data_IF_488167103555
#
_entry.id   IF_488167103555
#
_cell.length_a   1.000
_cell.length_b   1.000
_cell.length_c   1.000
_cell.angle_alpha   90.00
_cell.angle_beta   90.00
_cell.angle_gamma   90.00
#
_symmetry.space_group_name_H-M   'P 1'
#
loop_
_entity.id
_entity.type
_entity.pdbx_description
1 polymer ?
#
# COMPACT_ATOMS: atom_id res chain seq x y z
N UNK A 1 5.32 14.57 19.30
CA UNK A 1 5.25 13.40 18.51
C UNK A 1 5.58 13.40 16.84
N UNK A 2 6.69 13.79 16.31
CA UNK A 2 6.71 14.16 14.77
C UNK A 2 6.01 13.13 14.03
N UNK A 3 5.04 14.22 13.26
CA UNK A 3 3.95 13.71 12.40
C UNK A 3 4.41 13.35 11.30
N UNK A 4 5.99 13.30 10.82
CA UNK A 4 6.76 12.46 9.62
C UNK A 4 6.05 12.15 8.64
N UNK A 5 5.69 10.41 9.23
CA UNK A 5 4.89 9.38 8.26
C UNK A 5 3.54 9.81 7.93
N UNK A 6 2.60 10.39 8.44
CA UNK A 6 1.77 11.30 7.95
C UNK A 6 1.38 11.97 6.11
N UNK A 7 2.82 12.53 5.66
CA UNK A 7 3.04 13.18 4.86
C UNK A 7 3.99 12.65 3.89
N UNK A 8 3.66 11.41 3.95
CA UNK A 8 4.02 10.64 3.08
C UNK A 8 3.12 10.37 1.92
N UNK A 9 2.98 10.70 0.34
CA UNK A 9 1.98 10.58 -0.31
C UNK A 9 1.88 9.12 -0.97
N UNK A 10 1.06 8.59 -1.49
CA UNK A 10 0.31 7.35 -2.07
C UNK A 10 1.16 7.39 -3.73
N UNK A 11 1.81 6.41 -4.10
CA UNK A 11 1.96 5.94 -5.57
C UNK A 11 1.32 4.95 -5.69
N UNK A 12 1.01 4.42 -7.17
CA UNK A 12 0.77 3.09 -7.71
C UNK A 12 2.36 2.66 -8.66
N UNK A 13 3.13 3.28 -8.30
CA UNK A 13 4.29 3.07 -9.15
C UNK A 13 5.28 3.57 -8.25
N UNK A 14 5.77 3.34 -6.57
CA UNK A 14 5.99 3.62 -5.58
C UNK A 14 7.56 3.85 -5.50
N UNK A 15 8.43 4.74 -4.84
CA UNK A 15 10.07 4.50 -4.67
C UNK A 15 10.54 3.59 -3.09
N UNK A 16 8.86 3.98 -2.25
CA UNK A 16 9.46 2.98 -0.98
C UNK A 16 8.05 2.01 -0.34
N UNK A 17 8.32 0.98 0.24
CA UNK A 17 7.40 0.35 1.23
C UNK A 17 7.46 0.43 2.60
N UNK A 18 6.52 0.01 2.93
CA UNK A 18 6.19 -0.15 4.31
C UNK A 18 6.93 -2.04 4.38
N UNK A 19 8.15 -2.17 5.89
CA UNK A 19 8.42 -3.52 5.80
C UNK A 19 7.92 -3.56 7.84
N UNK A 20 7.89 -4.85 7.67
CA UNK A 20 7.30 -4.89 9.41
C UNK A 20 6.16 -4.44 10.18
N UNK A 21 6.62 -3.16 10.99
CA UNK A 21 5.20 -2.43 11.58
C UNK A 21 5.40 -1.07 11.11
N UNK A 22 6.13 -0.56 10.45
CA UNK A 22 6.18 0.54 10.14
C UNK A 22 7.28 1.88 10.12
N UNK A 23 8.19 0.38 9.32
CA UNK A 23 9.50 1.25 8.59
C UNK A 23 9.50 1.51 7.17
N UNK A 24 10.07 2.64 6.74
CA UNK A 24 9.80 2.73 5.37
C UNK A 24 11.12 3.01 4.75
N UNK A 25 11.17 1.64 4.03
CA UNK A 25 12.50 1.13 2.92
C UNK A 25 12.14 2.10 0.90
N UNK A 26 13.07 1.75 1.08
CA UNK A 26 13.42 1.84 -0.86
C UNK A 26 13.54 1.14 -1.01
N UNK A 27 12.39 1.17 -2.51
CA UNK A 27 12.21 -0.13 -3.21
C UNK A 27 13.65 0.05 -4.44
N UNK A 28 13.95 1.15 -4.65
CA UNK A 28 14.59 1.55 -5.98
C UNK A 28 15.43 2.96 -5.43
N UNK A 29 16.51 3.19 -5.91
CA UNK A 29 17.29 4.21 -5.59
C UNK A 29 16.71 5.94 -6.00
N UNK A 30 16.85 6.79 -4.82
CA UNK A 30 15.74 7.90 -4.84
C UNK A 30 16.80 8.77 -5.12
N UNK A 31 16.48 9.63 -6.31
CA UNK A 31 17.36 10.78 -6.14
C UNK A 31 16.89 12.28 -5.47
N UNK A 32 18.25 12.96 -5.45
CA UNK A 32 17.80 14.63 -4.69
C UNK A 32 16.61 15.01 -5.10
N UNK A 33 15.68 15.41 -4.75
CA UNK A 33 14.26 16.13 -5.11
C UNK A 33 12.91 15.37 -5.81
N UNK A 34 12.72 13.99 -5.23
CA UNK A 34 12.24 12.72 -5.99
C UNK A 34 11.62 12.89 -4.57
N UNK A 35 10.22 13.01 -5.04
CA UNK A 35 8.84 12.47 -3.62
C UNK A 35 9.43 11.16 -3.12
N UNK A 36 9.33 10.81 -1.71
CA UNK A 36 9.02 9.89 -1.50
C UNK A 36 7.91 9.54 -1.17
N UNK A 37 7.22 8.34 -1.93
CA UNK A 37 6.08 7.22 -1.60
C UNK A 37 5.84 5.87 -1.84
N UNK A 38 4.57 5.77 -1.25
CA UNK A 38 4.26 3.96 -1.12
C UNK A 38 3.08 3.81 -1.47
N UNK A 39 2.83 2.62 -1.45
CA UNK A 39 1.04 1.84 -2.23
C UNK A 39 0.67 1.39 -0.85
N UNK A 40 -0.46 2.82 -0.55
CA UNK A 40 -1.37 2.35 0.37
C UNK A 40 -1.86 1.71 0.74
N UNK A 41 -2.66 0.75 -0.33
CA UNK A 41 -3.21 -0.13 -0.33
C UNK A 41 -2.37 -1.55 0.18
N UNK A 42 -1.25 -1.52 -0.22
CA UNK A 42 -0.39 -2.56 1.14
C UNK A 42 -0.39 -2.39 2.28
N UNK A 43 -1.27 -1.28 3.33
CA UNK A 43 -1.74 -1.32 4.13
C UNK A 43 -2.82 -1.46 4.90
N UNK A 44 -3.96 -1.36 4.10
CA UNK A 44 -5.13 -1.75 4.17
C UNK A 44 -5.83 -3.13 4.05
N UNK A 45 -6.42 -3.50 4.68
CA UNK A 45 -6.82 -5.09 4.65
C UNK A 45 -8.19 -5.00 6.00
N UNK A 46 -8.96 -4.07 5.98
CA UNK A 46 -9.83 -4.30 6.39
C UNK A 46 -11.29 -5.63 6.72
N UNK A 47 -11.09 -6.11 7.34
CA UNK A 47 -12.43 -7.31 7.42
C UNK A 47 -13.75 -7.14 7.10
N UNK A 48 -14.75 -7.86 7.29
CA UNK A 48 -16.05 -8.23 7.35
C UNK A 48 -16.71 -7.60 8.37
N UNK A 49 -15.94 -7.68 9.43
CA UNK A 49 -16.53 -7.42 10.59
C UNK A 49 -16.21 -5.24 11.06
N UNK A 50 -14.91 -4.97 10.33
CA UNK A 50 -14.69 -3.62 10.25
C UNK A 50 -15.60 -3.09 9.05
N UNK A 51 -15.52 -3.32 7.97
CA UNK A 51 -16.66 -3.21 6.72
C UNK A 51 -17.97 -2.73 7.34
N UNK A 52 -18.57 -4.09 8.33
CA UNK A 52 -19.95 -3.77 8.90
C UNK A 52 -19.98 -2.65 10.07
N UNK A 53 -19.20 -2.59 10.43
CA UNK A 53 -18.80 -1.45 11.84
C UNK A 53 -19.20 -0.04 11.28
N UNK A 54 -18.26 0.13 9.46
CA UNK A 54 -18.34 1.07 8.94
C UNK A 54 -19.78 1.02 8.09
N UNK A 55 -20.39 0.81 8.71
CA UNK A 55 -22.34 0.55 7.61
C UNK A 55 -21.59 0.00 5.98
N UNK A 56 -20.84 -0.91 6.26
CA UNK A 56 -20.96 -1.51 5.01
C UNK A 56 -19.87 -0.73 4.00
N UNK A 57 -19.17 0.23 4.69
CA UNK A 57 -18.47 1.12 3.43
C UNK A 57 -17.15 0.92 3.43
N UNK A 58 -16.35 0.54 2.48
CA UNK A 58 -15.86 0.62 2.14
C UNK A 58 -14.85 1.63 1.66
N UNK A 59 -13.70 1.83 2.36
CA UNK A 59 -12.61 2.85 2.57
C UNK A 59 -11.82 3.29 0.88
N UNK A 60 -12.71 3.62 -0.17
CA UNK A 60 -11.71 3.86 -1.10
C UNK A 60 -11.81 5.58 -1.62
N UNK A 61 -10.03 5.96 -2.17
CA UNK A 61 -10.15 6.89 -2.42
C UNK A 61 -10.02 7.13 -3.85
N UNK A 62 -9.89 8.04 -4.39
CA UNK A 62 -9.49 8.62 -5.93
C UNK A 62 -8.36 8.94 -5.43
N UNK A 63 -7.27 8.11 -6.33
CA UNK A 63 -5.65 8.65 -6.80
C UNK A 63 -5.68 9.38 -7.85
N UNK A 64 -4.13 10.32 -7.46
CA UNK A 64 -4.27 11.78 -7.71
C UNK A 64 -2.30 11.52 -8.17
N UNK A 65 -1.54 10.16 -8.07
CA UNK A 65 -0.25 9.97 -8.29
C UNK A 65 0.44 10.46 -9.21
N UNK A 66 -0.25 10.35 -10.51
CA UNK A 66 -0.24 10.58 -12.24
C UNK A 66 1.31 9.75 -12.54
N UNK A 67 1.57 8.50 -11.97
CA UNK A 67 2.14 7.88 -12.72
C UNK A 67 1.29 7.20 -13.77
N UNK A 68 2.19 6.68 -14.57
CA UNK A 68 1.54 6.40 -16.21
C UNK A 68 1.03 4.91 -15.54
N UNK A 69 1.61 4.39 -14.32
CA UNK A 69 0.44 2.96 -13.91
C UNK A 69 -0.36 3.61 -12.87
N UNK A 70 -0.84 4.63 -12.73
CA UNK A 70 -1.68 4.75 -11.90
C UNK A 70 -3.08 3.79 -12.33
N UNK A 71 -3.50 3.49 -10.84
CA UNK A 71 -4.97 2.80 -11.01
C UNK A 71 -5.78 3.58 -11.09
N UNK A 72 -6.40 4.69 -10.78
CA UNK A 72 -7.05 5.58 -10.82
C UNK A 72 -8.00 5.77 -8.99
N UNK A 73 -7.56 4.64 -8.36
CA UNK A 73 -7.89 4.46 -7.16
C UNK A 73 -7.53 3.82 -6.12
N UNK A 74 -7.30 4.22 -4.98
CA UNK A 74 -6.60 3.41 -3.40
C UNK A 74 -7.65 2.86 -2.90
N UNK A 75 -7.30 1.39 -2.71
CA UNK A 75 -8.08 0.45 -1.83
C UNK A 75 -7.22 -0.40 -1.50
N UNK A 76 -8.18 -1.71 -0.36
CA UNK A 76 -7.72 -2.53 0.01
C UNK A 76 -6.57 -3.67 -0.42
N UNK A 77 -5.99 -4.31 0.09
CA UNK A 77 -4.75 -5.00 -1.12
C UNK A 77 -5.28 -5.92 -1.59
N UNK A 78 -6.90 -6.55 -0.89
CA UNK A 78 -7.30 -7.71 -1.60
C UNK A 78 -8.11 -7.64 -2.96
N UNK A 79 -8.15 -6.28 -3.26
CA UNK A 79 -8.97 -5.77 -4.78
C UNK A 79 -7.79 -4.87 -5.86
N UNK A 80 -6.43 -5.14 -5.38
CA UNK A 80 -5.26 -4.79 -6.43
C UNK A 80 -5.14 -5.84 -7.29
N UNK A 81 -4.84 -5.18 -8.96
CA UNK A 81 -4.69 -6.31 -9.22
C UNK A 81 -4.11 -7.37 -9.29
N UNK A 82 -3.75 -9.03 -9.48
CA UNK A 82 -3.37 -10.36 -9.33
C UNK A 82 -1.75 -10.27 -9.30
N UNK A 83 -1.21 -9.95 -10.42
CA UNK A 83 0.14 -9.19 -10.42
C UNK A 83 0.80 -8.48 -9.96
N UNK A 84 0.31 -7.52 -9.32
CA UNK A 84 0.22 -6.40 -8.33
C UNK A 84 0.48 -7.13 -6.80
N UNK A 85 0.00 -8.27 -6.78
CA UNK A 85 -0.30 -8.48 -5.04
C UNK A 85 0.77 -9.62 -5.33
N UNK A 86 1.30 -10.44 -6.56
CA UNK A 86 2.08 -11.33 -6.18
C UNK A 86 3.49 -10.93 -6.37
N UNK A 87 3.75 -9.67 -7.18
CA UNK A 87 5.24 -8.73 -6.86
C UNK A 87 5.35 -8.21 -5.37
N UNK A 88 4.05 -7.86 -5.33
CA UNK A 88 4.52 -7.60 -3.31
C UNK A 88 4.86 -8.84 -2.39
N UNK A 89 3.82 -9.83 -2.52
CA UNK A 89 3.94 -11.29 -1.98
C UNK A 89 5.29 -11.82 -2.31
N UNK A 90 5.56 -12.17 -3.53
CA UNK A 90 6.80 -12.86 -3.35
C UNK A 90 7.99 -11.79 -3.24
N UNK A 91 8.61 -10.57 -3.17
CA UNK A 91 9.65 -9.85 -2.89
C UNK A 91 9.81 -9.56 -1.26
N UNK A 92 8.14 -9.70 -0.37
CA UNK A 92 8.13 -9.63 0.90
C UNK A 92 8.07 -8.12 1.03
N UNK A 93 7.51 -7.53 0.22
CA UNK A 93 7.06 -5.61 -0.35
C UNK A 93 6.55 -5.12 0.65
N UNK A 94 5.90 -5.99 1.50
CA UNK A 94 4.36 -5.31 2.45
C UNK A 94 4.64 -5.22 4.06
N UNK A 95 3.83 -4.59 4.78
CA UNK A 95 4.17 -4.85 6.48
C UNK A 95 3.74 -6.76 6.73
N UNK A 96 3.76 -7.02 7.68
CA UNK A 96 4.27 -8.65 8.62
C UNK A 96 2.17 -8.61 8.57
N UNK A 97 1.70 -7.84 8.69
CA UNK A 97 -0.19 -8.22 8.71
C UNK A 97 -0.69 -8.91 7.10
N UNK A 98 -0.30 -8.01 6.33
CA UNK A 98 -0.86 -7.98 4.89
C UNK A 98 -0.08 -9.51 4.53
N UNK A 99 0.85 -9.52 4.64
CA UNK A 99 2.23 -10.71 4.22
C UNK A 99 1.36 -12.31 4.75
N UNK A 100 1.46 -11.90 6.27
CA UNK A 100 0.75 -13.33 6.58
C UNK A 100 -0.65 -13.67 6.70
N UNK A 101 -1.37 -12.62 6.01
CA UNK A 101 -2.89 -12.81 5.73
C UNK A 101 -3.03 -12.84 4.13
N UNK A 102 -1.58 -12.96 3.34
CA UNK A 102 -2.17 -13.49 2.16
C UNK A 102 -0.81 -14.00 1.32
N UNK A 103 0.44 -14.43 2.07
CA UNK A 103 1.12 -15.16 1.13
C UNK A 103 0.55 -16.24 1.37
N UNK A 104 0.00 -17.01 2.19
CA UNK A 104 0.16 -18.11 2.94
C UNK A 104 -0.96 -18.98 1.84
N UNK A 105 -1.83 -18.33 0.18
CA UNK A 105 -2.57 -18.58 -0.52
C UNK A 105 -1.61 -18.11 -1.68
N UNK A 106 -0.58 -18.35 -2.16
CA UNK A 106 0.49 -18.54 -2.99
C UNK A 106 0.62 -20.38 -3.08
#
# INVERSE_FOLDING_TARGET
>A
MNELPRLINHSCDPNSFVKGKNELIALKDITKGEEITYDYSTTMNDNEKEIERMEGKLVIYPCNCKSRKCRNTIDQFKTLPKEIQEYYLKNNFAPDFILRKFQKTL
#
